data_IF_367044569864
#
_entry.id   IF_367044569864
#
_cell.length_a   1.000
_cell.length_b   1.000
_cell.length_c   1.000
_cell.angle_alpha   90.00
_cell.angle_beta   90.00
_cell.angle_gamma   90.00
#
_symmetry.space_group_name_H-M   'P 1'
#
loop_
_entity.id
_entity.type
_entity.pdbx_description
1 polymer ?
#
# COMPACT_ATOMS: atom_id res chain seq x y z
N UNK A 1 10.28 -21.33 -1.60
CA UNK A 1 10.58 -20.09 -1.44
C UNK A 1 11.12 -19.84 -0.30
N UNK A 2 12.53 -19.12 -0.05
CA UNK A 2 13.22 -18.26 1.17
C UNK A 2 12.49 -17.32 1.54
N UNK A 3 12.32 -17.40 2.55
CA UNK A 3 11.82 -16.30 3.23
C UNK A 3 12.45 -14.58 2.89
N UNK A 4 13.74 -14.90 2.47
CA UNK A 4 13.76 -13.18 1.98
C UNK A 4 13.78 -12.78 0.82
N UNK A 5 12.82 -14.02 -0.29
CA UNK A 5 12.39 -13.88 -1.89
C UNK A 5 11.51 -13.31 -1.75
N UNK A 6 10.12 -13.42 -0.76
CA UNK A 6 8.99 -13.31 -0.39
C UNK A 6 9.13 -11.54 -0.22
N UNK A 7 9.95 -11.60 1.12
CA UNK A 7 9.71 -9.97 1.74
C UNK A 7 10.47 -8.90 0.47
N UNK A 8 11.42 -9.75 -0.34
CA UNK A 8 11.47 -8.58 -1.52
C UNK A 8 10.40 -8.50 -2.61
N UNK A 9 9.73 -9.41 -3.15
CA UNK A 9 8.75 -9.11 -3.86
C UNK A 9 7.52 -8.33 -3.98
N UNK A 10 7.55 -8.47 -2.33
CA UNK A 10 6.19 -7.38 -0.98
C UNK A 10 6.93 -6.01 -1.39
N UNK A 11 8.28 -5.71 -1.15
CA UNK A 11 8.85 -4.46 -1.30
C UNK A 11 9.03 -3.84 -2.48
N UNK A 12 8.61 -4.96 -3.93
CA UNK A 12 8.93 -4.72 -5.01
C UNK A 12 7.25 -3.95 -5.38
N UNK A 13 6.24 -5.05 -5.15
CA UNK A 13 4.86 -4.33 -5.20
C UNK A 13 4.55 -3.34 -4.45
N UNK A 14 5.38 -3.02 -2.82
CA UNK A 14 4.95 -1.68 -2.11
C UNK A 14 6.10 -0.59 -2.87
N UNK A 15 6.89 -0.39 -3.69
CA UNK A 15 7.61 0.28 -4.39
C UNK A 15 6.36 1.23 -6.25
N UNK A 16 5.95 -0.04 -6.36
CA UNK A 16 4.93 0.05 -7.59
C UNK A 16 3.71 0.31 -6.78
N UNK A 17 3.28 0.42 -5.75
CA UNK A 17 2.05 1.39 -5.47
C UNK A 17 2.33 3.34 -5.55
N UNK A 18 3.48 3.22 -5.18
CA UNK A 18 4.21 4.51 -5.35
C UNK A 18 3.92 5.43 -6.76
N UNK A 19 4.40 4.62 -7.58
CA UNK A 19 4.59 4.48 -8.99
C UNK A 19 3.19 4.48 -9.44
N UNK A 20 2.13 3.64 -9.41
CA UNK A 20 0.39 3.68 -9.67
C UNK A 20 0.20 5.22 -8.86
N UNK A 21 0.37 5.23 -7.51
CA UNK A 21 -0.41 6.34 -6.74
C UNK A 21 0.31 8.00 -7.97
N UNK A 22 1.07 8.00 -7.96
CA UNK A 22 2.08 9.38 -8.74
C UNK A 22 1.12 9.30 -10.11
N UNK A 23 1.55 8.45 -11.10
CA UNK A 23 1.32 8.37 -12.24
C UNK A 23 -0.07 8.43 -12.45
N UNK A 24 -1.03 7.25 -11.50
CA UNK A 24 -2.26 7.66 -11.42
C UNK A 24 -2.86 9.13 -11.50
N UNK A 25 -2.32 9.27 -10.53
CA UNK A 25 -2.56 10.77 -9.64
C UNK A 25 -2.52 11.88 -10.94
N UNK A 26 -2.03 11.82 -11.48
CA UNK A 26 -1.50 12.54 -12.48
C UNK A 26 -2.54 12.61 -13.69
N UNK A 27 -3.18 11.21 -13.77
CA UNK A 27 -3.84 10.84 -14.75
C UNK A 27 -5.28 11.19 -14.88
N UNK A 28 -5.69 10.80 -13.72
CA UNK A 28 -7.30 10.83 -12.78
C UNK A 28 -7.05 12.58 -13.06
N UNK A 29 -6.01 13.32 -12.88
CA UNK A 29 -6.37 15.15 -12.32
C UNK A 29 -6.19 15.22 -13.95
N UNK A 30 -6.36 14.87 -14.94
CA UNK A 30 -6.05 14.75 -16.37
C UNK A 30 -6.53 14.34 -17.37
N UNK A 31 -7.66 13.76 -16.64
CA UNK A 31 -9.15 13.00 -17.10
C UNK A 31 -8.82 11.80 -17.88
N UNK A 32 -7.29 11.08 -17.96
CA UNK A 32 -6.25 10.08 -18.79
C UNK A 32 -5.84 10.52 -19.81
N UNK A 33 -5.78 12.30 -19.75
CA UNK A 33 -5.03 12.64 -21.25
C UNK A 33 -3.27 12.81 -20.35
N UNK A 34 -2.82 12.78 -21.32
CA UNK A 34 -1.19 12.75 -20.66
C UNK A 34 -0.73 14.50 -20.89
N UNK A 35 -0.11 14.74 -19.33
CA UNK A 35 -0.06 16.26 -19.64
C UNK A 35 1.72 16.16 -19.67
N UNK A 36 1.74 16.57 -21.20
CA UNK A 36 3.50 17.01 -21.45
C UNK A 36 3.54 17.89 -21.12
N UNK A 37 3.19 18.95 -20.42
CA UNK A 37 3.90 19.89 -19.49
C UNK A 37 4.11 19.17 -18.24
N UNK A 38 3.44 18.46 -17.66
CA UNK A 38 4.22 17.49 -16.24
C UNK A 38 4.96 17.03 -16.51
N UNK A 39 5.36 16.27 -17.38
CA UNK A 39 6.16 15.49 -17.44
C UNK A 39 7.59 15.17 -16.92
N UNK A 40 8.35 16.13 -16.84
CA UNK A 40 9.54 16.61 -16.44
C UNK A 40 8.86 16.86 -14.56
N UNK A 41 8.29 16.95 -14.30
CA UNK A 41 7.71 16.78 -12.80
C UNK A 41 7.85 15.45 -12.07
N UNK A 42 6.56 14.75 -13.34
CA UNK A 42 6.57 13.56 -13.01
C UNK A 42 8.10 12.75 -13.27
N UNK A 43 8.88 13.00 -13.89
CA UNK A 43 10.06 12.30 -13.50
C UNK A 43 10.89 12.34 -12.34
N UNK A 44 11.11 13.75 -12.22
CA UNK A 44 11.77 14.56 -11.27
C UNK A 44 11.13 13.99 -9.74
N UNK A 45 9.85 14.18 -9.70
CA UNK A 45 8.85 13.36 -8.74
C UNK A 45 9.34 11.89 -7.94
N UNK A 46 9.60 11.47 -9.26
CA UNK A 46 9.71 10.13 -9.54
C UNK A 46 11.25 9.86 -8.43
N UNK A 47 11.95 10.29 -9.29
CA UNK A 47 13.28 10.13 -8.95
C UNK A 47 13.69 10.80 -7.26
N UNK A 48 12.95 11.45 -6.99
CA UNK A 48 12.90 11.94 -5.57
C UNK A 48 11.85 10.94 -4.78
N UNK A 49 10.58 10.49 -4.77
CA UNK A 49 9.34 10.36 -4.25
C UNK A 49 10.03 8.31 -3.97
N UNK A 50 10.58 8.16 -4.78
CA UNK A 50 10.94 6.52 -4.70
C UNK A 50 11.99 6.17 -3.60
N UNK A 51 13.06 6.66 -3.67
CA UNK A 51 13.94 6.38 -2.40
C UNK A 51 13.24 7.27 -1.23
N UNK A 52 12.97 8.17 -1.36
CA UNK A 52 12.14 8.55 0.29
C UNK A 52 10.88 7.19 0.35
N UNK A 53 10.20 6.62 -0.45
CA UNK A 53 9.07 6.17 0.00
C UNK A 53 9.38 4.66 0.33
N UNK A 54 11.00 4.17 -0.27
CA UNK A 54 11.38 3.17 -0.02
C UNK A 54 12.28 2.98 1.40
N UNK A 55 12.31 4.16 1.62
CA UNK A 55 12.91 4.55 3.45
C UNK A 55 11.70 4.30 4.42
N UNK A 56 11.07 5.20 3.63
CA UNK A 56 9.48 5.15 4.64
C UNK A 56 9.14 3.70 4.87
N UNK A 57 8.86 2.97 4.30
CA UNK A 57 8.48 1.07 4.20
C UNK A 57 9.10 0.89 5.08
N UNK A 58 10.22 1.12 5.02
CA UNK A 58 12.00 0.28 6.39
C UNK A 58 11.27 1.20 7.54
N UNK A 59 11.07 2.41 7.71
CA UNK A 59 11.07 3.03 9.04
C UNK A 59 9.59 2.49 9.44
N UNK A 60 8.70 2.55 8.34
CA UNK A 60 7.15 1.77 8.94
C UNK A 60 7.01 0.04 9.55
N UNK A 61 7.98 -0.58 9.32
CA UNK A 61 8.45 -2.16 9.52
C UNK A 61 7.99 -2.71 8.79
N UNK A 62 7.12 -2.02 7.52
CA UNK A 62 6.13 -3.05 6.81
C UNK A 62 6.84 -4.54 6.69
N UNK A 63 8.05 -4.77 6.16
CA UNK A 63 8.20 -5.95 6.41
C UNK A 63 8.69 -7.08 7.68
N UNK A 64 8.71 -6.49 8.43
CA UNK A 64 8.73 -7.17 10.27
C UNK A 64 8.06 -8.09 10.82
N UNK A 65 7.22 -8.09 10.12
CA UNK A 65 6.53 -9.46 10.09
C UNK A 65 5.15 -9.63 8.93
N UNK A 66 5.99 -10.56 8.07
CA UNK A 66 5.10 -11.38 7.01
C UNK A 66 3.84 -11.41 7.62
N UNK A 67 2.39 -11.02 7.29
CA UNK A 67 1.12 -11.41 7.15
C UNK A 67 1.02 -11.93 8.39
N UNK A 68 0.97 -11.57 9.46
CA UNK A 68 0.25 -11.95 10.90
C UNK A 68 -1.21 -10.95 11.14
N UNK A 69 -1.78 -11.03 10.14
CA UNK A 69 -3.28 -10.61 10.31
C UNK A 69 -4.37 -10.61 11.46
N UNK A 70 -4.32 -10.02 12.28
CA UNK A 70 -4.76 -10.32 13.04
C UNK A 70 -5.41 -9.12 14.27
N UNK A 71 -4.37 -7.47 13.37
CA UNK A 71 -4.93 -6.94 14.49
C UNK A 71 -4.71 -5.25 13.62
N UNK A 72 -5.31 -3.85 14.05
CA UNK A 72 -4.85 -2.73 13.78
C UNK A 72 -3.68 -2.10 13.65
N UNK A 73 -2.65 -2.95 14.25
CA UNK A 73 -0.97 -2.31 13.94
C UNK A 73 -0.95 -3.10 12.71
N UNK A 74 -1.10 -3.73 11.29
CA UNK A 74 -0.74 -3.83 10.52
C UNK A 74 -1.25 -2.62 9.27
N UNK A 75 -2.92 -2.02 9.67
CA UNK A 75 -3.09 -0.54 9.20
C UNK A 75 -2.44 0.89 9.88
N UNK A 76 -1.89 0.57 10.94
CA UNK A 76 -1.13 1.24 11.62
C UNK A 76 0.18 1.55 11.05
N UNK A 77 0.74 -0.05 10.29
CA UNK A 77 2.11 0.68 9.69
C UNK A 77 2.00 1.13 8.15
N UNK A 78 0.96 0.43 7.56
CA UNK A 78 0.59 1.13 6.48
C UNK A 78 0.00 2.62 6.22
N UNK A 79 -0.88 3.15 6.93
CA UNK A 79 -0.73 4.46 7.36
C UNK A 79 0.66 5.35 7.78
N UNK A 80 1.52 4.53 8.60
CA UNK A 80 2.94 5.35 8.95
C UNK A 80 3.83 5.55 7.65
N UNK A 81 3.80 4.46 6.43
CA UNK A 81 4.60 4.31 5.09
C UNK A 81 3.59 5.50 4.65
N UNK A 82 2.03 5.63 4.24
CA UNK A 82 1.75 6.54 3.56
C UNK A 82 1.91 7.97 3.84
N UNK A 83 1.47 8.08 5.68
CA UNK A 83 1.91 9.33 5.74
C UNK A 83 3.27 10.07 5.47
N UNK A 84 4.20 9.26 6.05
CA UNK A 84 6.18 9.51 5.71
C UNK A 84 6.02 9.86 4.34
N UNK A 85 5.39 9.21 3.23
CA UNK A 85 5.56 9.22 1.90
C UNK A 85 4.88 10.69 1.47
N UNK A 86 3.33 10.80 1.92
CA UNK A 86 2.92 11.82 1.96
C UNK A 86 3.85 13.49 2.51
N UNK A 87 4.69 13.55 3.69
CA UNK A 87 5.44 14.47 3.84
C UNK A 87 6.48 14.44 3.12
N UNK A 88 6.83 13.31 2.28
CA UNK A 88 8.46 13.59 1.30
C UNK A 88 7.50 13.92 0.50
N UNK A 89 6.41 13.85 -0.30
CA UNK A 89 5.87 14.65 -1.09
C UNK A 89 5.35 16.46 -0.79
N UNK A 90 5.32 17.29 0.19
CA UNK A 90 4.72 18.19 0.57
C UNK A 90 6.38 18.56 0.20
N UNK A 91 7.33 17.78 1.17
CA UNK A 91 8.73 18.04 0.87
C UNK A 91 9.23 18.51 -0.82
N UNK A 92 8.75 18.07 -1.25
CA UNK A 92 9.23 17.60 -3.02
C UNK A 92 8.37 18.98 -3.30
N UNK A 93 7.31 18.94 -2.79
CA UNK A 93 6.84 20.44 -3.68
C UNK A 93 6.99 22.04 -2.90
N UNK A 94 7.20 21.78 -1.85
CA UNK A 94 8.41 22.86 -1.35
C UNK A 94 9.49 23.38 -1.52
N UNK A 95 9.94 22.77 -2.34
CA UNK A 95 11.45 22.75 -3.09
C UNK A 95 11.56 23.00 -4.29
N UNK A 96 10.28 21.84 -4.98
CA UNK A 96 10.33 21.96 -6.44
C UNK A 96 9.42 23.40 -7.10
N UNK A 97 10.23 24.13 -7.35
CA UNK A 97 9.66 25.58 -8.20
C UNK A 97 11.20 26.01 -9.22
N UNK A 98 11.30 24.57 -10.36
CA UNK A 98 11.43 24.44 -11.59
C UNK A 98 10.42 25.48 -12.30
N UNK A 99 10.56 26.42 -12.89
CA UNK A 99 9.83 27.46 -14.48
C UNK A 99 8.67 27.19 -13.57
N UNK A 100 8.27 27.85 -12.81
CA UNK A 100 6.49 28.07 -12.24
C UNK A 100 5.35 26.76 -12.71
N UNK A 101 6.18 26.20 -12.53
CA UNK A 101 4.58 24.53 -12.97
C UNK A 101 4.89 23.96 -11.59
N UNK A 102 3.53 24.35 -11.01
CA UNK A 102 3.22 24.08 -9.49
C UNK A 102 2.37 23.09 -9.72
N UNK A 103 2.97 21.71 -9.03
CA UNK A 103 2.56 20.40 -9.01
C UNK A 103 0.66 20.93 -8.82
N UNK A 104 -0.29 20.23 -9.16
CA UNK A 104 -1.41 20.12 -8.62
C UNK A 104 -2.03 19.85 -7.57
N UNK A 105 -2.49 20.83 -6.83
CA UNK A 105 -3.05 20.35 -4.97
C UNK A 105 -3.45 19.13 -4.84
N UNK A 106 -4.68 18.89 -6.00
CA UNK A 106 -5.11 17.35 -6.29
C UNK A 106 -4.55 16.29 -5.64
N UNK A 107 -3.28 16.17 -5.88
CA UNK A 107 -2.19 15.31 -6.09
C UNK A 107 -1.69 15.17 -4.14
N UNK A 108 -1.93 15.66 -3.34
CA UNK A 108 -2.00 15.95 -1.92
C UNK A 108 -2.87 15.27 -1.47
N UNK A 109 -4.24 14.91 -2.36
CA UNK A 109 -5.23 13.46 -1.41
C UNK A 109 -4.98 13.00 -2.45
N UNK A 110 -4.70 12.65 -3.53
CA UNK A 110 -5.03 11.73 -4.60
C UNK A 110 -3.93 10.71 -4.71
N UNK A 111 -2.49 11.24 -4.13
CA UNK A 111 -1.90 10.08 -3.93
C UNK A 111 -1.84 9.38 -3.14
N UNK A 112 -1.68 9.80 -1.00
CA UNK A 112 -2.15 8.97 -0.30
C UNK A 112 -3.20 8.31 0.00
N UNK A 113 -4.46 8.57 -0.84
CA UNK A 113 -5.58 7.72 -1.21
C UNK A 113 -5.12 6.72 -2.32
N UNK A 114 -4.81 6.69 -2.92
CA UNK A 114 -4.29 5.45 -4.31
C UNK A 114 -3.63 5.19 -3.79
N UNK A 115 -2.30 5.66 -2.67
CA UNK A 115 -1.24 4.57 -2.32
C UNK A 115 -2.39 3.42 -1.44
N UNK A 116 -3.02 3.79 -0.17
CA UNK A 116 -3.89 3.23 0.36
C UNK A 116 -5.02 2.16 -0.08
N UNK A 117 -5.21 2.85 -1.47
CA UNK A 117 -6.25 1.83 -1.57
C UNK A 117 -5.46 0.74 -2.48
N UNK A 118 -3.81 0.87 -3.15
CA UNK A 118 -3.14 -0.23 -3.57
C UNK A 118 -2.66 -0.70 -2.85
N UNK A 119 -1.68 -0.39 -0.97
CA UNK A 119 -0.96 -1.18 -0.84
C UNK A 119 -1.86 -1.85 0.46
N UNK A 120 -3.37 -1.27 1.02
CA UNK A 120 -4.36 -1.96 1.53
C UNK A 120 -4.96 -2.44 1.13
N UNK A 121 -5.84 -2.65 -0.20
CA UNK A 121 -6.65 -3.44 -1.28
C UNK A 121 -5.74 -4.54 -1.70
N UNK A 122 -4.59 -4.19 -2.26
CA UNK A 122 -3.52 -5.45 -2.80
C UNK A 122 -3.26 -6.21 -1.31
N UNK A 123 -3.38 -5.98 -0.34
CA UNK A 123 -3.13 -6.98 1.23
C UNK A 123 -4.16 -7.10 1.61
N UNK A 124 -5.57 -7.16 1.46
CA UNK A 124 -6.85 -7.21 1.56
C UNK A 124 -7.03 -8.17 0.66
N UNK A 125 -6.97 -8.42 -0.03
CA UNK A 125 -7.27 -9.09 -1.79
C UNK A 125 -6.25 -9.99 -1.49
N UNK A 126 -4.86 -10.40 -1.78
CA UNK A 126 -4.43 -11.72 -1.50
C UNK A 126 -5.12 -12.40 -0.08
N UNK A 127 -5.30 -11.50 1.11
CA UNK A 127 -5.33 -12.73 2.09
C UNK A 127 -7.01 -13.13 2.44
N UNK A 128 -8.35 -12.30 1.41
CA UNK A 128 -9.12 -12.29 1.10
C UNK A 128 -9.73 -14.20 0.64
N UNK A 129 -8.25 -14.10 -0.76
CA UNK A 129 -8.10 -14.78 -1.66
C UNK A 129 -7.49 -16.18 -1.25
N UNK A 130 -6.41 -16.10 -0.03
CA UNK A 130 -5.64 -16.81 0.72
C UNK A 130 -6.90 -17.52 1.57
N UNK A 131 -7.37 -17.21 1.90
CA UNK A 131 -8.59 -17.22 3.41
C UNK A 131 -9.68 -18.46 2.48
N UNK A 132 -10.09 -18.06 1.47
CA UNK A 132 -10.94 -18.63 0.83
C UNK A 132 -10.22 -19.49 0.20
N UNK A 133 -9.08 -19.89 0.11
CA UNK A 133 -8.69 -20.93 -0.99
C UNK A 133 -8.14 -21.99 0.47
N UNK A 134 -7.48 -21.35 1.28
CA UNK A 134 -7.42 -22.27 2.47
C UNK A 134 -8.52 -22.97 3.19
N UNK A 135 -9.41 -22.10 3.60
CA UNK A 135 -10.64 -21.99 4.55
C UNK A 135 -12.01 -22.85 3.36
N UNK A 136 -11.93 -22.66 2.33
CA UNK A 136 -13.14 -23.28 1.21
C UNK A 136 -12.80 -24.73 1.06
N UNK A 137 -11.52 -25.12 1.03
CA UNK A 137 -11.16 -26.55 1.08
C UNK A 137 -11.53 -27.75 2.81
N UNK A 138 -11.43 -26.24 3.54
CA UNK A 138 -11.41 -26.98 4.71
C UNK A 138 -12.52 -27.39 5.84
N UNK A 139 -13.77 -26.23 4.88
CA UNK A 139 -14.85 -26.70 4.81
C UNK A 139 -15.37 -27.87 4.71
N UNK A 140 -15.26 -28.32 3.20
CA UNK A 140 -15.77 -29.40 2.71
C UNK A 140 -15.06 -30.77 3.73
N UNK A 141 -13.99 -30.25 4.12
CA UNK A 141 -13.15 -31.57 5.16
C UNK A 141 -13.72 -31.31 6.83
N UNK A 142 -14.46 -30.43 6.89
CA UNK A 142 -14.71 -30.15 8.40
C UNK A 142 -15.40 -31.59 8.81
N UNK A 143 -15.18 -32.48 9.72
CA UNK A 143 -15.72 -33.47 10.62
C UNK A 143 -16.44 -32.62 11.37
N UNK A 144 -17.93 -33.00 11.43
CA UNK A 144 -19.21 -32.15 12.38
C UNK A 144 -18.38 -32.85 13.37
N UNK A 145 -18.51 -32.10 14.65
CA UNK A 145 -17.72 -32.73 16.09
C UNK A 145 -19.14 -32.11 16.91
N UNK A 146 -19.89 -32.95 17.92
CA UNK A 146 -20.96 -32.65 18.43
C UNK A 146 -20.12 -32.47 19.93
N UNK A 147 -20.16 -31.20 20.48
CA UNK A 147 -19.75 -31.17 21.99
C UNK A 147 -21.16 -31.41 23.14
N UNK A 148 -21.23 -32.86 23.30
CA UNK A 148 -22.23 -32.95 24.38
C UNK A 148 -21.24 -32.63 25.60
N UNK A 149 -22.38 -31.42 26.52
CA UNK A 149 -21.63 -31.59 27.90
C UNK A 149 -20.73 -29.90 27.55
N UNK A 150 -21.50 -29.39 26.87
CA UNK A 150 -21.01 -27.43 27.22
C UNK A 150 -21.44 -27.62 28.32
N UNK A 151 -21.23 -27.17 29.21
CA UNK A 151 -22.08 -26.67 30.61
C UNK A 151 -21.32 -25.22 30.62
N UNK A 152 -21.69 -24.65 31.72
CA UNK A 152 -21.81 -22.68 31.65
C UNK A 152 -20.30 -22.50 31.34
N UNK A 153 -19.67 -22.71 30.78
CA UNK A 153 -18.56 -22.52 30.44
C UNK A 153 -18.56 -22.62 28.62
N UNK A 154 -19.29 -23.02 27.95
CA UNK A 154 -19.50 -23.25 26.74
C UNK A 154 -20.89 -22.13 25.84
N UNK A 155 -20.84 -21.04 26.51
CA UNK A 155 -21.69 -19.98 26.08
C UNK A 155 -20.72 -18.82 25.74
#
# INVERSE_FOLDING_TARGET
MTKIFRSFVVFLFDLSALVFAWVGGFLLRFNFDWPANFVSVMAWGLIFLLPAHAVACRIAGLYRGIWMFASLPDLKRVLRAVGLSTVALLVFIAFYRLEHQVVPRSLLVLYPMLMMLYMGGGRAAYRMWKEHRLYGGLIAQGKPVVIVGAGRGGA
#
